data_IF_326146722376
#
_entry.id   IF_326146722376
#
_cell.length_a   1.000
_cell.length_b   1.000
_cell.length_c   1.000
_cell.angle_alpha   90.00
_cell.angle_beta   90.00
_cell.angle_gamma   90.00
#
_symmetry.space_group_name_H-M   'P 1'
#
loop_
_entity.id
_entity.type
_entity.pdbx_description
1 polymer ?
#
# COMPACT_ATOMS: atom_id res chain seq x y z
N UNK A 1 -6.94 -14.38 8.05
CA UNK A 1 -5.77 -13.86 8.69
C UNK A 1 -4.54 -14.03 7.36
N UNK A 2 -3.53 -13.16 7.11
CA UNK A 2 -2.11 -13.29 6.39
C UNK A 2 -1.00 -12.85 7.40
N UNK A 3 0.00 -14.24 7.33
CA UNK A 3 0.91 -14.54 8.02
C UNK A 3 2.05 -14.40 7.29
N UNK A 4 3.23 -14.08 7.82
CA UNK A 4 4.66 -13.85 7.25
C UNK A 4 5.46 -14.66 8.53
N UNK A 5 5.67 -16.32 8.65
CA UNK A 5 6.40 -17.15 9.26
C UNK A 5 5.92 -17.05 10.72
N UNK A 6 6.44 -16.91 11.89
CA UNK A 6 5.98 -16.96 13.13
C UNK A 6 5.64 -15.77 13.85
N UNK A 7 5.62 -14.63 13.02
CA UNK A 7 5.61 -12.78 13.22
C UNK A 7 4.57 -12.54 13.23
N UNK A 8 3.64 -12.58 14.71
CA UNK A 8 2.20 -12.23 14.88
C UNK A 8 1.79 -10.54 14.55
N UNK A 9 3.51 -9.67 14.65
CA UNK A 9 2.83 -8.37 14.97
C UNK A 9 3.11 -7.90 12.96
N UNK A 10 3.37 -8.40 12.29
CA UNK A 10 2.82 -8.22 10.96
C UNK A 10 1.76 -8.78 10.08
N UNK A 11 0.89 -9.48 10.86
CA UNK A 11 -0.06 -10.24 10.06
C UNK A 11 -0.97 -9.09 10.21
N UNK A 12 -2.15 -9.69 8.59
CA UNK A 12 -3.11 -8.47 8.61
C UNK A 12 -4.37 -9.64 8.32
N UNK A 13 -5.19 -9.17 8.95
CA UNK A 13 -6.31 -9.83 9.34
C UNK A 13 -7.49 -9.00 8.32
N UNK A 14 -8.39 -10.02 7.81
CA UNK A 14 -9.32 -9.53 6.71
C UNK A 14 -10.66 -9.89 7.89
N UNK A 15 -11.43 -9.26 8.00
CA UNK A 15 -13.16 -9.64 8.57
C UNK A 15 -14.22 -9.64 7.93
N UNK A 16 -15.26 -10.14 8.57
CA UNK A 16 -16.84 -9.91 7.41
C UNK A 16 -17.14 -8.96 7.38
N UNK A 17 -17.52 -8.78 6.12
CA UNK A 17 -18.11 -7.53 5.62
C UNK A 17 -17.11 -6.66 4.94
N UNK A 18 -15.85 -6.76 5.14
CA UNK A 18 -14.46 -6.33 4.42
C UNK A 18 -14.33 -6.88 2.77
N UNK A 19 -13.79 -5.91 1.88
CA UNK A 19 -13.28 -6.27 0.89
C UNK A 19 -11.87 -6.55 0.44
N UNK A 20 -11.82 -7.75 -0.55
CA UNK A 20 -11.13 -8.30 -0.34
C UNK A 20 -10.60 -8.69 -1.96
N UNK A 21 -9.51 -8.22 -2.32
CA UNK A 21 -8.95 -8.60 -4.01
C UNK A 21 -7.99 -9.65 -3.93
N UNK A 22 -7.94 -10.82 -4.62
CA UNK A 22 -7.62 -10.95 -4.08
C UNK A 22 -6.99 -12.31 -6.04
N UNK A 23 -6.09 -13.02 -5.77
CA UNK A 23 -5.81 -13.83 -7.38
C UNK A 23 -6.11 -15.55 -6.84
N UNK A 24 -6.52 -16.15 -7.30
CA UNK A 24 -7.05 -17.83 -7.51
C UNK A 24 -6.00 -19.01 -8.31
N UNK A 25 -5.91 -20.04 -7.62
CA UNK A 25 -5.30 -21.31 -8.94
C UNK A 25 -6.11 -21.27 -10.04
N UNK A 26 -7.58 -21.11 -10.32
CA UNK A 26 -8.11 -20.82 -11.39
C UNK A 26 -8.07 -19.50 -12.27
N UNK A 27 -7.93 -18.67 -11.28
CA UNK A 27 -7.69 -17.10 -12.62
C UNK A 27 -6.01 -15.95 -11.67
N UNK A 28 -5.69 -16.02 -12.91
CA UNK A 28 -4.04 -15.06 -12.56
C UNK A 28 -4.49 -13.38 -12.70
N UNK A 29 -5.65 -13.10 -12.65
CA UNK A 29 -6.28 -12.03 -12.66
C UNK A 29 -6.89 -11.45 -11.40
N UNK A 30 -6.68 -9.88 -10.55
CA UNK A 30 -7.12 -9.75 -9.35
C UNK A 30 -9.00 -9.70 -9.59
N UNK A 31 -9.37 -10.39 -8.31
CA UNK A 31 -11.01 -10.05 -8.56
C UNK A 31 -11.19 -9.72 -7.04
N UNK A 32 -12.01 -8.98 -7.07
CA UNK A 32 -12.54 -8.19 -6.26
C UNK A 32 -13.96 -8.41 -5.78
N UNK A 33 -14.37 -8.85 -4.28
CA UNK A 33 -15.39 -9.37 -3.73
C UNK A 33 -15.45 -8.77 -2.08
N UNK A 34 -16.81 -9.26 -1.50
CA UNK A 34 -17.01 -8.82 -0.36
C UNK A 34 -17.14 -10.17 0.44
N UNK A 35 -16.05 -10.72 1.92
CA UNK A 35 -16.19 -11.55 2.51
C UNK A 35 -17.53 -11.30 3.68
N UNK A 36 -18.63 -12.79 2.83
CA UNK A 36 -19.86 -12.52 4.16
C UNK A 36 -19.76 -13.63 4.96
N UNK A 37 -18.98 -14.61 5.22
CA UNK A 37 -18.65 -15.28 6.25
C UNK A 37 -17.00 -16.15 5.79
N UNK A 38 -16.62 -16.16 6.87
CA UNK A 38 -15.69 -17.41 7.26
C UNK A 38 -15.75 -18.40 7.99
N UNK A 39 -14.83 -19.66 7.25
CA UNK A 39 -15.37 -20.93 8.03
C UNK A 39 -13.62 -21.22 8.29
N UNK A 40 -13.47 -22.62 9.07
CA UNK A 40 -12.10 -23.02 9.39
C UNK A 40 -11.38 -23.39 7.79
N UNK A 41 -12.39 -23.59 7.01
CA UNK A 41 -11.58 -24.34 5.48
C UNK A 41 -11.69 -23.59 4.37
N UNK A 42 -12.97 -22.58 4.18
CA UNK A 42 -13.59 -21.91 3.69
C UNK A 42 -13.61 -20.26 3.78
N UNK A 43 -13.23 -19.66 3.10
CA UNK A 43 -13.89 -17.82 2.56
C UNK A 43 -15.12 -17.94 1.94
N UNK A 44 -16.31 -17.79 2.51
CA UNK A 44 -17.82 -17.54 1.18
C UNK A 44 -17.26 -15.63 1.34
N UNK A 45 -17.17 -15.43 -0.20
CA UNK A 45 -17.68 -14.20 -0.92
C UNK A 45 -19.06 -14.06 -1.33
N UNK A 46 -19.08 -12.59 -1.38
CA UNK A 46 -21.09 -12.44 -2.01
C UNK A 46 -20.83 -13.26 -3.26
N UNK A 47 -20.13 -13.80 -4.24
CA UNK A 47 -20.01 -14.05 -5.53
C UNK A 47 -19.57 -15.28 -6.06
N UNK A 48 -18.94 -15.67 -4.67
CA UNK A 48 -17.70 -17.16 -4.84
C UNK A 48 -17.40 -17.39 -3.41
N UNK A 49 -16.99 -18.91 -3.61
CA UNK A 49 -16.84 -19.57 -2.36
C UNK A 49 -14.92 -20.03 -2.62
N UNK A 50 -14.07 -19.97 -1.80
CA UNK A 50 -12.85 -20.24 -1.91
C UNK A 50 -12.17 -21.06 -0.61
N UNK A 51 -10.97 -21.79 -0.83
CA UNK A 51 -10.74 -22.30 0.12
C UNK A 51 -9.63 -21.07 0.37
N UNK A 52 -8.73 -21.09 1.37
CA UNK A 52 -6.99 -20.13 1.83
C UNK A 52 -6.17 -21.03 1.06
N UNK A 53 -6.35 -22.41 0.95
CA UNK A 53 -5.35 -22.68 -0.17
C UNK A 53 -5.46 -22.46 -1.56
N UNK A 54 -6.41 -21.93 -2.20
CA UNK A 54 -6.60 -21.99 -3.89
C UNK A 54 -6.76 -20.33 -3.79
N UNK A 55 -6.19 -19.63 -2.78
CA UNK A 55 -5.97 -18.21 -3.09
C UNK A 55 -4.19 -17.87 -3.39
N UNK A 56 -3.54 -17.58 -4.35
CA UNK A 56 -2.32 -17.60 -4.84
C UNK A 56 -1.76 -16.12 -4.25
N UNK A 57 -2.77 -15.31 -4.44
CA UNK A 57 -1.69 -13.56 -4.33
C UNK A 57 -3.42 -12.97 -3.42
N UNK A 58 -3.32 -12.08 -2.18
CA UNK A 58 -4.17 -11.14 -2.11
C UNK A 58 -3.74 -10.10 -2.29
N UNK A 59 -4.13 -8.55 -2.47
CA UNK A 59 -3.73 -7.12 -2.63
C UNK A 59 -3.78 -6.66 -1.50
N UNK A 60 -2.63 -6.32 -1.05
CA UNK A 60 -2.54 -5.40 0.18
C UNK A 60 -2.60 -4.17 0.34
N UNK A 61 -2.88 -3.43 -0.84
CA UNK A 61 -1.90 -1.71 -0.87
C UNK A 61 -3.08 -1.29 0.06
N UNK A 62 -4.51 -1.02 0.25
CA UNK A 62 -5.08 -0.75 1.20
C UNK A 62 -5.09 -0.93 2.56
N UNK A 63 -4.50 -2.34 2.67
CA UNK A 63 -5.11 -3.09 4.39
C UNK A 63 -3.65 -2.99 4.67
N UNK A 64 -2.56 -2.93 4.31
CA UNK A 64 -1.24 -2.81 5.17
C UNK A 64 -1.15 -1.70 5.55
N UNK A 65 -0.98 -1.65 6.58
CA UNK A 65 -0.63 -0.01 7.84
C UNK A 65 0.35 0.75 6.74
N UNK A 66 1.56 -0.21 6.86
CA UNK A 66 3.14 0.63 6.11
C UNK A 66 2.63 1.11 4.84
N UNK A 67 1.96 0.73 4.08
CA UNK A 67 1.70 1.40 2.85
C UNK A 67 0.91 3.06 3.28
N UNK A 68 0.03 3.25 4.36
CA UNK A 68 -0.17 4.48 4.57
C UNK A 68 0.68 5.05 4.89
N UNK A 69 1.96 4.66 5.91
CA UNK A 69 3.29 5.28 5.84
C UNK A 69 3.98 5.96 4.84
N UNK A 70 4.11 4.64 3.71
CA UNK A 70 4.89 5.31 3.10
C UNK A 70 4.58 6.39 2.03
N UNK A 71 3.03 6.38 2.03
CA UNK A 71 2.66 6.97 1.05
C UNK A 71 2.36 8.33 1.75
N UNK A 72 2.12 8.73 2.50
CA UNK A 72 2.16 9.66 3.40
C UNK A 72 3.72 10.30 3.50
N UNK A 73 4.63 9.57 3.63
CA UNK A 73 6.35 10.10 3.47
C UNK A 73 6.26 10.59 1.59
N UNK A 74 5.50 10.05 0.78
CA UNK A 74 5.92 9.83 -0.44
C UNK A 74 5.44 11.51 -0.77
N UNK A 75 3.76 11.50 -0.51
CA UNK A 75 3.51 13.08 -0.43
C UNK A 75 4.18 13.98 0.21
N UNK A 76 4.61 14.18 1.31
CA UNK A 76 5.12 15.02 2.14
C UNK A 76 6.48 15.38 1.29
N UNK A 77 7.44 14.50 0.55
CA UNK A 77 8.45 15.02 0.09
C UNK A 77 8.07 15.18 -1.38
N UNK A 78 7.02 14.93 -2.18
CA UNK A 78 6.69 15.52 -3.45
C UNK A 78 5.85 17.12 -2.89
N UNK A 79 5.20 17.50 -1.81
CA UNK A 79 4.90 18.30 -1.06
C UNK A 79 5.98 19.10 -0.65
N UNK A 80 6.61 19.17 -0.18
CA UNK A 80 7.88 20.35 -0.01
C UNK A 80 8.52 20.29 -1.25
N UNK A 81 8.53 19.63 -2.19
CA UNK A 81 9.46 20.08 -3.10
C UNK A 81 8.73 21.29 -4.21
N UNK A 82 7.20 20.96 -4.52
CA UNK A 82 6.35 21.29 -4.74
C UNK A 82 6.40 22.91 -4.47
N UNK A 83 6.12 23.01 -3.05
CA UNK A 83 5.97 24.09 -2.31
C UNK A 83 7.29 24.83 -2.69
N UNK A 84 8.90 24.46 -2.28
CA UNK A 84 9.77 25.08 -2.56
C UNK A 84 9.68 25.74 -4.03
N UNK A 85 9.23 24.44 -4.94
CA UNK A 85 10.00 25.28 -6.20
C UNK A 85 8.92 26.76 -6.79
N UNK A 86 7.25 26.30 -5.94
CA UNK A 86 6.69 27.42 -6.08
C UNK A 86 7.43 28.74 -5.41
N UNK A 87 7.73 28.43 -4.40
CA UNK A 87 8.20 29.64 -3.60
C UNK A 87 9.61 30.05 -4.07
N UNK A 88 10.16 29.79 -4.60
CA UNK A 88 11.50 29.72 -5.71
C UNK A 88 11.64 30.68 -6.84
N UNK A 89 10.20 30.25 -7.53
CA UNK A 89 9.71 30.73 -8.18
C UNK A 89 8.95 32.20 -8.17
N UNK A 90 8.77 32.83 -7.07
CA UNK A 90 7.50 33.37 -6.99
C UNK A 90 8.92 34.96 -6.74
N UNK A 91 9.60 33.92 -5.57
CA UNK A 91 10.93 34.77 -4.98
C UNK A 91 11.98 35.42 -5.67
N UNK A 92 11.99 34.31 -7.26
CA UNK A 92 12.85 34.64 -8.35
C UNK A 92 12.36 35.71 -9.34
N UNK A 93 11.06 35.76 -9.11
CA UNK A 93 10.25 36.90 -10.31
C UNK A 93 10.33 38.20 -9.48
N UNK A 94 9.97 38.15 -8.20
CA UNK A 94 9.81 39.63 -7.31
C UNK A 94 11.27 40.72 -7.38
N UNK A 95 12.21 39.27 -6.85
CA UNK A 95 13.49 40.05 -6.85
C UNK A 95 14.31 39.70 -7.95
N UNK A 96 13.90 41.33 -8.79
CA UNK A 96 14.50 41.68 -9.94
C UNK A 96 16.23 41.21 -10.65
N UNK A 97 16.31 39.04 -10.86
CA UNK A 97 17.59 39.02 -11.03
C UNK A 97 18.43 38.29 -10.41
N UNK A 98 18.46 38.67 -9.45
CA UNK A 98 18.84 37.84 -8.29
C UNK A 98 18.70 35.88 -8.27
N UNK A 99 19.51 35.64 -8.89
CA UNK A 99 19.22 34.24 -9.25
C UNK A 99 19.62 33.11 -8.52
N UNK A 100 21.00 33.86 -7.47
CA UNK A 100 21.32 33.13 -6.70
C UNK A 100 20.84 32.23 -5.58
N UNK A 101 19.44 32.85 -5.28
CA UNK A 101 18.60 31.94 -4.13
C UNK A 101 17.90 30.64 -5.13
N UNK A 102 17.75 31.33 -6.10
CA UNK A 102 16.75 30.23 -7.46
C UNK A 102 18.14 28.64 -7.57
N UNK A 103 19.01 28.77 -7.82
CA UNK A 103 20.50 27.89 -8.11
C UNK A 103 20.47 26.99 -6.87
N UNK A 104 20.30 27.86 -5.97
CA UNK A 104 20.74 26.73 -4.80
C UNK A 104 19.57 25.95 -4.24
N UNK A 105 18.24 26.14 -4.18
CA UNK A 105 16.88 25.41 -4.02
C UNK A 105 16.13 24.64 -5.26
N UNK A 106 16.53 24.98 -6.61
CA UNK A 106 15.83 24.14 -7.74
C UNK A 106 16.38 22.19 -7.22
N UNK A 107 17.68 22.39 -7.03
CA UNK A 107 18.50 20.79 -6.88
C UNK A 107 17.51 20.11 -5.69
N UNK A 108 17.35 20.64 -4.64
CA UNK A 108 16.49 20.96 -3.17
C UNK A 108 14.99 20.30 -3.92
N UNK A 109 14.55 21.27 -4.26
CA UNK A 109 13.03 20.91 -4.96
C UNK A 109 12.68 19.72 -5.43
N UNK A 110 13.48 19.85 -6.63
CA UNK A 110 13.92 18.46 -7.99
C UNK A 110 13.81 17.28 -7.18
N UNK A 111 15.08 16.99 -6.38
CA UNK A 111 15.38 15.91 -5.26
C UNK A 111 14.24 15.18 -4.58
N UNK A 112 13.63 16.48 -3.64
CA UNK A 112 12.35 15.95 -3.13
C UNK A 112 11.29 15.40 -4.07
N UNK A 113 10.62 16.16 -5.38
CA UNK A 113 9.77 15.63 -5.80
C UNK A 113 10.17 13.96 -6.30
N UNK A 114 11.21 14.33 -6.92
CA UNK A 114 11.60 12.55 -7.57
C UNK A 114 11.94 11.63 -6.96
N UNK A 115 12.40 12.40 -5.15
CA UNK A 115 12.46 11.06 -3.91
C UNK A 115 11.00 10.30 -3.41
N UNK A 116 10.17 11.61 -3.21
CA UNK A 116 8.92 11.07 -2.68
C UNK A 116 7.89 10.32 -4.22
N UNK A 117 8.58 10.53 -5.51
CA UNK A 117 7.84 9.80 -6.13
C UNK A 117 8.66 8.21 -6.37
N UNK A 118 10.17 7.97 -5.85
CA UNK A 118 10.52 6.90 -6.09
C UNK A 118 10.19 6.43 -4.61
N UNK A 119 10.03 6.72 -3.06
CA UNK A 119 9.19 6.16 -2.13
C UNK A 119 8.00 5.41 -3.09
N UNK A 120 7.11 6.40 -3.75
CA UNK A 120 6.00 5.69 -3.60
C UNK A 120 5.39 4.68 -4.53
N UNK A 121 6.10 3.54 -5.15
CA UNK A 121 6.81 2.71 -5.91
C UNK A 121 7.05 1.49 -4.91
N UNK A 122 7.69 1.81 -3.53
CA UNK A 122 7.96 0.99 -2.34
C UNK A 122 6.77 0.38 -1.53
N UNK A 123 5.52 0.90 -1.61
CA UNK A 123 4.44 0.11 -1.28
C UNK A 123 4.35 -1.21 -1.55
N UNK A 124 3.96 -2.22 -0.57
CA UNK A 124 3.45 -3.62 -0.34
C UNK A 124 2.50 -3.79 -1.13
N UNK A 125 2.37 -4.08 -2.15
CA UNK A 125 1.36 -4.41 -3.62
C UNK A 125 0.26 -5.71 -3.40
N UNK A 126 1.08 -6.96 -3.06
CA UNK A 126 0.66 -8.13 -2.99
C UNK A 126 1.50 -9.04 -2.24
N UNK A 127 0.71 -9.71 -1.40
CA UNK A 127 0.94 -11.09 -0.58
C UNK A 127 0.83 -12.16 -0.63
N UNK A 128 1.32 -12.57 -1.37
CA UNK A 128 1.94 -13.90 -2.33
C UNK A 128 1.81 -15.13 -1.47
N UNK A 129 0.66 -15.78 -1.77
CA UNK A 129 0.73 -17.14 -0.93
C UNK A 129 1.78 -18.46 -1.49
N UNK A 130 3.28 -17.87 -0.58
CA UNK A 130 4.75 -18.66 -0.91
C UNK A 130 5.13 -18.65 0.17
N UNK A 131 5.93 -20.13 0.41
CA UNK A 131 6.93 -20.09 0.93
C UNK A 131 6.71 -20.38 2.47
N UNK A 132 7.36 -19.09 3.36
CA UNK A 132 7.08 -18.72 4.78
C UNK A 132 5.72 -17.71 4.98
N UNK A 133 5.07 -17.41 3.65
CA UNK A 133 3.77 -16.70 3.56
C UNK A 133 2.43 -17.73 3.73
N UNK A 134 1.75 -17.52 4.50
CA UNK A 134 0.77 -18.33 5.41
C UNK A 134 -0.99 -17.61 4.86
N UNK A 135 -1.73 -17.88 4.34
CA UNK A 135 -3.37 -17.50 4.65
C UNK A 135 -4.08 -18.19 5.07
N UNK A 136 -4.96 -18.19 6.21
CA UNK A 136 -5.64 -18.89 7.27
C UNK A 136 -6.93 -18.37 7.63
N UNK A 137 -7.90 -19.02 7.46
CA UNK A 137 -8.98 -19.01 7.80
C UNK A 137 -9.35 -19.13 9.19
N UNK A 138 -9.40 -18.00 10.02
CA UNK A 138 -9.66 -18.23 11.61
C UNK A 138 -10.76 -17.65 12.10
N UNK A 139 -12.08 -18.07 13.01
CA UNK A 139 -12.59 -18.07 13.75
C UNK A 139 -12.09 -17.62 15.14
N UNK A 140 -12.40 -16.08 14.82
CA UNK A 140 -12.27 -15.43 16.53
C UNK A 140 -13.48 -15.39 17.43
N UNK A 141 -13.52 -16.59 18.12
CA UNK A 141 -14.16 -16.86 19.16
C UNK A 141 -13.79 -15.44 20.05
N UNK A 142 -14.57 -14.47 20.11
CA UNK A 142 -14.67 -13.06 21.15
C UNK A 142 -14.21 -13.74 22.83
N UNK A 143 -13.54 -13.14 23.58
CA UNK A 143 -13.22 -12.89 24.92
C UNK A 143 -13.77 -11.63 25.28
#
# INVERSE_FOLDING_TARGET
>A
MLQHGAKEKSRLTFEIGEEISYKSTKFDFLITDVIVDIQPDLVVLKENVLRPADITAIDIRNKDPRNATVRNMAYLGMGAGAILLLTTTINSLYQQGDLSQASDLLPLSGGLIVGGFVISKMQYKTFKHKGKNKIQAVILYGN
#
